data_IF_736895602784
#
_entry.id   IF_736895602784
#
_cell.length_a   1.000
_cell.length_b   1.000
_cell.length_c   1.000
_cell.angle_alpha   90.00
_cell.angle_beta   90.00
_cell.angle_gamma   90.00
#
_symmetry.space_group_name_H-M   'P 1'
#
loop_
_entity.id
_entity.type
_entity.pdbx_description
1 polymer ?
#
# COMPACT_ATOMS: atom_id res chain seq x y z
N UNK A 1 -5.53 10.22 19.74
CA UNK A 1 -4.39 11.01 20.88
C UNK A 1 -3.83 12.23 20.06
N UNK A 2 -3.62 13.64 20.61
CA UNK A 2 -2.68 14.88 20.05
C UNK A 2 -1.36 14.39 20.06
N UNK A 3 -0.25 14.23 19.55
CA UNK A 3 1.02 14.35 19.08
C UNK A 3 1.42 15.47 18.75
N UNK A 4 2.90 15.55 18.96
CA UNK A 4 3.91 16.44 18.23
C UNK A 4 5.13 15.90 18.01
N UNK A 5 4.92 15.31 16.32
CA UNK A 5 5.99 15.36 15.43
C UNK A 5 7.40 16.15 15.86
N UNK A 6 8.39 15.84 15.91
CA UNK A 6 9.68 16.33 16.10
C UNK A 6 10.30 16.08 14.03
N UNK A 7 10.61 17.48 13.56
CA UNK A 7 10.97 17.52 12.58
C UNK A 7 11.81 16.10 11.40
N UNK A 8 12.35 15.38 12.41
CA UNK A 8 12.67 14.07 11.54
C UNK A 8 11.91 13.23 11.65
N UNK A 9 10.54 13.19 12.26
CA UNK A 9 9.38 12.38 12.36
C UNK A 9 8.46 12.88 11.06
N UNK A 10 8.61 14.27 10.69
CA UNK A 10 7.33 14.34 10.21
C UNK A 10 7.91 14.50 8.57
N UNK A 11 9.31 14.48 8.77
CA UNK A 11 10.07 14.39 7.07
C UNK A 11 9.52 12.52 6.58
N UNK A 12 9.74 11.95 7.82
CA UNK A 12 9.64 10.33 7.45
C UNK A 12 8.04 10.01 7.31
N UNK A 13 7.33 10.98 7.72
CA UNK A 13 5.90 10.65 7.73
C UNK A 13 5.69 11.19 6.05
N UNK A 14 6.40 12.03 5.58
CA UNK A 14 6.27 12.92 4.36
C UNK A 14 6.69 11.94 3.39
N UNK A 15 7.49 10.97 3.74
CA UNK A 15 8.45 9.74 2.57
C UNK A 15 7.24 8.95 2.46
N UNK A 16 6.78 8.72 3.99
CA UNK A 16 5.69 8.11 4.04
C UNK A 16 4.75 7.92 2.94
N UNK A 17 4.41 8.80 3.02
CA UNK A 17 3.19 9.80 2.36
C UNK A 17 2.90 9.75 0.94
N UNK A 18 4.54 9.76 0.40
CA UNK A 18 5.15 10.10 -0.75
C UNK A 18 5.14 8.07 -1.33
N UNK A 19 5.38 7.44 -0.69
CA UNK A 19 5.70 6.12 -1.06
C UNK A 19 3.88 5.08 -1.01
N UNK A 20 2.91 5.89 -0.56
CA UNK A 20 1.59 5.50 -0.24
C UNK A 20 0.42 6.08 -1.84
N UNK A 21 1.10 7.16 -2.01
CA UNK A 21 0.64 7.39 -3.40
C UNK A 21 0.99 6.97 -4.62
N UNK A 22 2.51 6.62 -4.83
CA UNK A 22 2.96 5.80 -5.62
C UNK A 22 2.31 4.22 -5.67
N UNK A 23 1.96 4.01 -4.39
CA UNK A 23 1.52 2.15 -4.66
C UNK A 23 0.32 2.57 -5.25
N UNK A 24 -0.49 3.28 -4.56
CA UNK A 24 -1.90 3.56 -4.78
C UNK A 24 -1.98 3.99 -6.24
N UNK A 25 -0.96 4.91 -7.52
CA UNK A 25 -1.48 5.30 -8.20
C UNK A 25 -0.79 3.89 -9.45
N UNK A 26 0.27 2.89 -8.45
CA UNK A 26 0.65 1.59 -9.10
C UNK A 26 -0.23 0.79 -9.36
N UNK A 27 -1.39 0.56 -8.48
CA UNK A 27 -1.91 -0.16 -8.60
C UNK A 27 -3.57 -0.24 -9.15
N UNK A 28 -3.58 0.97 -9.40
CA UNK A 28 -4.89 1.82 -10.24
C UNK A 28 -4.65 1.49 -11.76
N UNK A 29 -3.39 2.05 -11.89
CA UNK A 29 -2.93 1.50 -13.53
C UNK A 29 -2.81 0.70 -13.72
N UNK A 30 -2.18 -0.71 -12.82
CA UNK A 30 -2.10 -2.19 -13.24
C UNK A 30 -3.42 -2.77 -13.31
N UNK A 31 -4.54 -2.22 -12.28
CA UNK A 31 -5.49 -2.48 -12.21
C UNK A 31 -6.31 -2.73 -14.15
N UNK A 32 -6.01 -1.46 -14.81
CA UNK A 32 -6.03 -1.02 -15.73
C UNK A 32 -5.58 -1.81 -17.13
N UNK A 33 -4.11 -1.92 -16.81
CA UNK A 33 -3.34 -2.64 -17.75
C UNK A 33 -3.17 -4.34 -17.57
N UNK A 34 -3.62 -4.96 -16.55
CA UNK A 34 -3.81 -6.72 -16.35
C UNK A 34 -4.31 -7.19 -17.47
N UNK A 35 -3.98 -8.30 -17.80
CA UNK A 35 -4.86 -9.37 -18.82
C UNK A 35 -6.02 -10.31 -17.52
N UNK A 36 -5.40 -11.09 -16.81
CA UNK A 36 -5.76 -11.52 -15.75
C UNK A 36 -6.52 -10.99 -14.74
N UNK A 37 -8.44 -11.52 -15.28
CA UNK A 37 -9.15 -10.87 -14.26
C UNK A 37 -9.24 -11.08 -12.58
N UNK A 38 -8.58 -12.23 -12.31
CA UNK A 38 -7.67 -11.96 -10.34
C UNK A 38 -7.06 -11.18 -10.72
N UNK A 39 -5.86 -10.70 -11.24
CA UNK A 39 -4.99 -9.83 -10.83
C UNK A 39 -5.57 -8.43 -10.96
N UNK A 40 -6.40 -8.34 -11.73
CA UNK A 40 -7.31 -7.05 -11.69
C UNK A 40 -8.19 -6.73 -10.40
N UNK A 41 -8.56 -7.42 -9.67
CA UNK A 41 -9.30 -8.04 -8.51
C UNK A 41 -8.40 -7.61 -7.24
N UNK A 42 -7.29 -8.38 -7.57
CA UNK A 42 -6.13 -7.94 -6.50
C UNK A 42 -5.51 -6.55 -6.55
N UNK A 43 -5.26 -6.14 -7.47
CA UNK A 43 -4.86 -4.89 -7.88
C UNK A 43 -6.02 -3.64 -7.01
N UNK A 44 -7.05 -3.50 -7.41
CA UNK A 44 -7.84 -2.81 -6.89
C UNK A 44 -8.50 -2.95 -5.21
N UNK A 45 -8.31 -4.89 -4.82
CA UNK A 45 -7.91 -4.73 -3.57
C UNK A 45 -7.09 -3.80 -2.78
N UNK A 46 -5.81 -4.10 -3.08
CA UNK A 46 -4.83 -3.57 -2.21
C UNK A 46 -4.63 -1.85 -2.85
N UNK A 47 -5.33 -1.35 -3.68
CA UNK A 47 -5.38 0.08 -3.33
C UNK A 47 -6.52 0.39 -2.88
N UNK A 48 -7.46 -0.10 -2.48
CA UNK A 48 -8.13 0.31 -1.35
C UNK A 48 -7.78 0.73 0.09
N UNK A 49 -6.92 -0.60 -0.06
CA UNK A 49 -6.04 -0.20 1.51
C UNK A 49 -5.16 0.62 1.83
N UNK A 50 -4.05 0.49 0.76
CA UNK A 50 -3.14 2.03 0.76
C UNK A 50 -3.97 3.41 0.36
N UNK A 51 -5.54 3.69 0.07
CA UNK A 51 -5.72 4.64 0.19
C UNK A 51 -6.00 5.15 1.81
N UNK A 52 -6.59 4.16 2.42
CA UNK A 52 -6.83 4.21 3.97
C UNK A 52 -5.19 3.81 4.88
N UNK A 53 -4.04 3.46 4.04
CA UNK A 53 -2.85 3.74 4.83
C UNK A 53 -2.51 5.36 4.51
N UNK A 54 -2.49 5.94 3.63
CA UNK A 54 -2.90 7.47 3.10
C UNK A 54 -3.12 8.39 4.08
N UNK A 55 -4.73 7.97 4.09
CA UNK A 55 -5.65 8.45 4.98
C UNK A 55 -4.90 8.75 6.42
N UNK A 56 -4.40 7.48 7.19
CA UNK A 56 -3.92 7.18 7.98
C UNK A 56 -2.78 7.93 8.80
N UNK A 57 -1.63 8.25 7.47
CA UNK A 57 -0.84 8.56 7.21
C UNK A 57 -0.68 10.95 7.48
N UNK A 58 -1.55 10.92 6.80
CA UNK A 58 -2.23 12.12 6.83
C UNK A 58 -2.63 12.91 8.21
N UNK A 59 -3.60 12.49 9.32
CA UNK A 59 -3.65 12.06 10.00
C UNK A 59 -2.85 12.17 11.07
N UNK A 60 -1.80 11.52 11.00
CA UNK A 60 -1.08 11.36 11.84
C UNK A 60 0.29 12.69 11.60
N UNK A 61 0.47 12.86 10.32
CA UNK A 61 1.17 14.34 9.92
C UNK A 61 0.07 15.80 10.32
N UNK A 62 -0.93 15.80 10.62
CA UNK A 62 -2.27 16.70 11.26
C UNK A 62 -2.03 16.56 12.80
N UNK A 63 -1.20 15.99 13.55
CA UNK A 63 -1.01 15.29 15.24
C UNK A 63 -1.84 14.43 15.33
N UNK A 64 -2.58 13.95 14.76
CA UNK A 64 -3.78 12.96 15.04
C UNK A 64 -3.69 11.74 15.28
N UNK A 65 -3.87 10.83 16.77
CA UNK A 65 -3.63 9.33 16.47
C UNK A 65 -4.68 8.58 15.90
N UNK A 66 -5.03 8.32 15.18
CA UNK A 66 -6.10 7.42 15.11
C UNK A 66 -6.37 5.86 15.65
N UNK A 67 -7.80 5.89 16.22
CA UNK A 67 -7.53 4.84 16.99
C UNK A 67 -7.66 3.59 16.41
N UNK A 68 -6.99 2.50 16.32
CA UNK A 68 -7.30 1.16 15.61
C UNK A 68 -8.10 0.44 15.55
N UNK A 69 -9.47 0.81 15.51
CA UNK A 69 -10.43 -0.30 15.84
C UNK A 69 -10.54 -1.16 14.35
N UNK A 70 -10.51 -2.06 14.52
CA UNK A 70 -10.36 -3.87 13.81
C UNK A 70 -11.59 -3.69 12.85
N UNK A 71 -12.53 -2.84 12.46
CA UNK A 71 -13.56 -2.74 11.80
C UNK A 71 -13.06 -2.33 10.51
N UNK A 72 -12.45 -3.36 9.26
CA UNK A 72 -12.67 -3.02 7.92
C UNK A 72 -13.67 -3.53 7.79
N UNK A 73 -15.07 -2.64 7.49
CA UNK A 73 -16.49 -2.75 7.22
C UNK A 73 -16.25 -1.94 5.74
N UNK A 74 -16.52 -2.85 4.75
CA UNK A 74 -16.16 -2.31 3.31
C UNK A 74 -17.22 -1.84 2.42
N UNK A 75 -17.53 -0.51 2.64
CA UNK A 75 -18.48 0.26 1.44
C UNK A 75 -17.32 0.47 0.13
N UNK A 76 -17.91 -0.23 -0.35
CA UNK A 76 -17.33 -0.13 -1.80
C UNK A 76 -18.09 0.82 -2.52
N UNK A 77 -17.76 1.52 -3.06
CA UNK A 77 -17.99 3.04 -3.36
C UNK A 77 -18.03 2.76 -5.18
N UNK A 78 -18.55 2.39 -6.10
CA UNK A 78 -18.02 2.32 -7.46
C UNK A 78 -18.18 3.40 -7.86
N UNK A 79 -16.92 4.00 -8.00
CA UNK A 79 -16.67 5.61 -8.75
C UNK A 79 -16.44 5.10 -10.04
N UNK A 80 -17.48 5.88 -11.27
CA UNK A 80 -17.62 5.56 -12.78
C UNK A 80 -15.77 5.79 -12.96
N UNK A 81 -15.04 5.55 -13.63
CA UNK A 81 -14.05 6.20 -14.41
C UNK A 81 -13.58 5.77 -15.52
N UNK A 82 -13.56 7.18 -16.22
CA UNK A 82 -13.40 7.09 -17.69
C UNK A 82 -12.10 7.53 -18.21
N UNK A 83 -11.09 6.26 -18.60
CA UNK A 83 -10.06 6.31 -18.45
C UNK A 83 -9.70 5.74 -20.41
N UNK A 84 -9.49 6.80 -21.08
CA UNK A 84 -8.37 6.60 -22.48
C UNK A 84 -7.28 5.44 -22.16
N UNK A 85 -7.70 4.38 -22.82
CA UNK A 85 -7.14 3.14 -23.05
C UNK A 85 -5.63 3.80 -24.02
N UNK A 86 -4.91 3.83 -23.20
CA UNK A 86 -3.48 3.79 -23.92
C UNK A 86 -2.74 2.24 -24.07
N UNK A 87 -3.00 1.18 -24.61
CA UNK A 87 -2.84 -0.27 -24.30
C UNK A 87 -1.52 -0.16 -24.35
N UNK A 88 -0.72 -0.32 -23.51
CA UNK A 88 1.07 -0.61 -23.09
C UNK A 88 0.34 -2.18 -22.69
N UNK A 89 1.64 -3.13 -23.50
CA UNK A 89 0.94 -4.37 -23.84
C UNK A 89 2.35 -5.25 -22.41
N UNK A 90 1.98 -4.03 -21.25
CA UNK A 90 2.91 -5.19 -20.07
C UNK A 90 2.27 -6.18 -19.96
N UNK A 91 3.26 -7.17 -19.37
CA UNK A 91 2.64 -8.44 -19.15
C UNK A 91 2.34 -8.74 -17.83
N UNK A 92 1.23 -9.37 -17.04
CA UNK A 92 0.67 -9.79 -15.72
C UNK A 92 2.28 -10.33 -14.61
N UNK A 93 3.32 -11.01 -15.70
CA UNK A 93 4.14 -11.32 -14.68
C UNK A 93 5.48 -9.83 -14.35
N UNK A 94 5.18 -8.85 -15.38
CA UNK A 94 6.20 -7.76 -15.11
C UNK A 94 5.41 -6.89 -14.09
N UNK A 95 3.84 -6.67 -13.90
CA UNK A 95 3.18 -6.26 -13.46
C UNK A 95 3.56 -6.79 -11.98
N UNK A 96 3.09 -7.90 -11.41
CA UNK A 96 3.37 -8.46 -10.60
C UNK A 96 4.82 -8.34 -10.12
N UNK A 97 5.99 -8.86 -10.75
CA UNK A 97 7.21 -8.18 -10.40
C UNK A 97 7.63 -6.98 -9.54
N UNK A 98 7.13 -5.59 -10.34
CA UNK A 98 6.93 -4.47 -10.34
C UNK A 98 6.13 -4.26 -8.58
N UNK A 99 5.10 -4.72 -8.84
CA UNK A 99 4.38 -4.71 -7.32
C UNK A 99 5.08 -5.28 -6.60
N UNK A 100 5.73 -6.40 -6.43
CA UNK A 100 6.36 -7.00 -5.25
C UNK A 100 7.07 -6.70 -5.16
N UNK A 101 8.11 -5.83 -6.07
CA UNK A 101 9.40 -4.89 -5.37
C UNK A 101 9.13 -3.76 -4.89
N UNK A 102 7.78 -3.36 -5.50
CA UNK A 102 7.55 -1.85 -4.46
C UNK A 102 7.14 -2.20 -2.94
N UNK A 103 6.03 -3.24 -2.95
CA UNK A 103 5.91 -3.60 -1.68
C UNK A 103 6.84 -3.98 -0.63
N UNK A 104 7.75 -4.59 -1.31
CA UNK A 104 9.05 -4.78 -0.44
C UNK A 104 9.89 -3.97 -0.40
N UNK A 105 10.06 -3.05 -0.48
CA UNK A 105 10.91 -1.58 -0.71
C UNK A 105 9.87 -0.80 0.44
N UNK A 106 8.57 -0.53 0.06
CA UNK A 106 7.89 0.35 1.28
C UNK A 106 7.51 -0.24 2.44
N UNK A 107 7.25 -1.27 2.93
CA UNK A 107 7.41 -2.45 4.14
C UNK A 107 8.81 -1.95 4.65
N UNK A 108 9.79 -2.08 3.86
CA UNK A 108 11.27 -1.75 4.15
C UNK A 108 11.48 -0.33 4.92
N UNK A 109 10.68 0.55 4.59
CA UNK A 109 10.96 1.98 4.89
C UNK A 109 9.91 2.39 6.06
N UNK A 110 8.91 1.67 5.84
CA UNK A 110 7.98 1.42 7.54
C UNK A 110 8.73 1.18 8.40
N UNK A 111 9.74 -0.45 8.00
CA UNK A 111 10.72 -0.77 9.34
C UNK A 111 11.39 0.39 9.62
N UNK A 112 11.96 1.09 8.65
CA UNK A 112 12.90 2.24 9.34
C UNK A 112 12.43 3.58 10.11
N UNK A 113 11.28 4.21 9.41
CA UNK A 113 10.48 4.89 10.80
C UNK A 113 10.23 4.41 11.62
N UNK A 114 9.31 2.86 12.00
CA UNK A 114 8.61 2.70 13.04
C UNK A 114 10.23 2.61 14.52
N UNK A 115 11.13 2.52 14.03
CA UNK A 115 12.63 2.70 15.02
C UNK A 115 12.69 3.97 14.95
N UNK A 116 12.52 4.72 14.17
CA UNK A 116 12.68 6.47 14.43
C UNK A 116 12.41 6.84 15.23
N UNK A 117 10.64 6.76 15.09
CA UNK A 117 9.60 7.58 16.29
C UNK A 117 9.83 7.26 17.68
N UNK A 118 9.85 8.39 18.24
CA UNK A 118 9.67 8.51 19.61
C UNK A 118 8.50 8.27 20.39
N UNK A 119 7.36 7.88 20.18
CA UNK A 119 6.15 7.25 20.59
C UNK A 119 5.35 6.49 20.45
N UNK A 120 5.00 5.51 21.18
CA UNK A 120 4.67 4.27 20.80
C UNK A 120 3.57 3.58 20.21
N UNK A 121 2.89 4.78 20.49
CA UNK A 121 1.08 4.87 20.21
C UNK A 121 1.58 5.34 18.21
N UNK A 122 2.27 5.92 18.15
CA UNK A 122 2.67 6.08 16.54
C UNK A 122 3.34 4.74 15.90
N UNK A 123 4.72 4.20 16.91
CA UNK A 123 4.88 2.71 16.22
C UNK A 123 4.11 1.81 16.36
N UNK A 124 3.15 1.94 16.94
CA UNK A 124 2.16 0.78 16.76
C UNK A 124 1.18 1.08 15.59
N UNK A 125 0.74 2.12 15.20
CA UNK A 125 0.08 2.39 13.96
C UNK A 125 0.91 2.49 12.94
N UNK A 126 2.31 2.92 12.90
CA UNK A 126 3.11 1.93 11.62
C UNK A 126 3.54 0.84 11.62
N UNK A 127 3.17 0.17 12.81
CA UNK A 127 3.43 -1.77 12.54
C UNK A 127 2.00 -2.10 12.15
N UNK A 128 1.03 -1.43 12.56
CA UNK A 128 0.07 -1.88 11.97
C UNK A 128 -0.09 -2.10 10.13
N UNK A 129 -0.16 -0.98 9.64
CA UNK A 129 0.30 -0.70 7.75
C UNK A 129 1.61 -1.32 7.58
N UNK A 130 2.75 -1.24 8.00
CA UNK A 130 3.67 -2.45 7.61
C UNK A 130 3.08 -4.06 7.74
N UNK A 131 2.73 -4.27 8.74
CA UNK A 131 1.82 -5.61 8.58
C UNK A 131 0.87 -6.06 6.69
N UNK A 132 0.16 -5.03 6.96
CA UNK A 132 -0.46 -4.83 5.32
C UNK A 132 -0.13 -4.64 4.14
N UNK A 133 1.18 -3.85 4.45
CA UNK A 133 2.04 -4.06 3.09
C UNK A 133 2.64 -5.17 2.91
N UNK A 134 3.17 -5.97 3.85
CA UNK A 134 3.60 -7.48 3.76
C UNK A 134 2.58 -8.43 3.29
N UNK A 135 1.35 -8.28 3.90
CA UNK A 135 -0.20 -8.77 3.25
C UNK A 135 0.07 -8.57 1.48
N UNK A 136 0.48 -7.71 0.78
CA UNK A 136 0.01 -6.79 -0.11
C UNK A 136 1.30 -7.83 -0.78
N UNK A 137 2.33 -7.69 -0.34
CA UNK A 137 3.34 -9.06 -0.70
C UNK A 137 3.45 -10.02 -1.17
N UNK A 138 2.85 -10.76 -0.03
CA UNK A 138 1.93 -11.94 0.24
C UNK A 138 0.76 -12.24 -0.67
N UNK A 139 -0.23 -11.43 -0.91
CA UNK A 139 -0.89 -11.47 -1.78
C UNK A 139 -0.33 -11.99 -3.61
N UNK A 140 0.17 -10.93 -3.57
CA UNK A 140 1.12 -10.36 -4.90
C UNK A 140 1.42 -11.84 -5.26
N UNK A 141 2.49 -12.31 -4.19
CA UNK A 141 3.89 -13.43 -4.51
C UNK A 141 2.53 -15.07 -4.75
N UNK A 142 1.62 -14.70 -3.65
CA UNK A 142 0.97 -16.31 -3.80
C UNK A 142 -0.21 -16.17 -5.25
N UNK A 143 -0.57 -14.95 -5.80
CA UNK A 143 -0.81 -15.05 -7.18
C UNK A 143 0.01 -15.49 -8.30
N UNK A 144 1.51 -15.03 -8.05
CA UNK A 144 2.62 -15.52 -9.16
C UNK A 144 2.52 -17.10 -8.74
N UNK A 145 2.80 -17.70 -7.77
CA UNK A 145 2.85 -18.87 -7.32
C UNK A 145 1.73 -19.33 -8.10
N UNK A 146 0.66 -19.20 -8.42
CA UNK A 146 -0.28 -19.97 -8.34
C UNK A 146 -0.61 -19.83 -9.86
N UNK A 147 0.08 -19.27 -10.42
CA UNK A 147 0.35 -18.90 -11.99
C UNK A 147 1.31 -19.30 -12.90
N UNK A 148 2.59 -20.04 -11.68
CA UNK A 148 3.96 -20.22 -11.95
C UNK A 148 4.69 -19.36 -12.77
N UNK A 149 4.38 -18.00 -12.30
CA UNK A 149 5.53 -16.79 -12.29
C UNK A 149 6.40 -16.47 -11.11
N UNK A 150 6.12 -17.38 -10.34
CA UNK A 150 7.45 -17.52 -8.89
C UNK A 150 7.67 -18.62 -9.13
N UNK A 151 8.96 -19.24 -9.13
CA UNK A 151 9.81 -20.56 -8.89
C UNK A 151 10.09 -20.08 -7.24
N UNK A 152 9.62 -21.16 -6.15
CA UNK A 152 9.88 -21.32 -5.00
C UNK A 152 10.66 -22.29 -4.83
N UNK A 153 11.37 -23.53 -5.66
CA UNK A 153 11.95 -24.35 -5.28
C UNK A 153 13.40 -24.23 -6.07
#
# INVERSE_FOLDING_TARGET
MQITLSQKERLLLEDLKSHEEICILKYSNYANQAQDTQLKQLCKNNEQIERTHLDTINQLLNGTVPQMNQQQNQNSTQTPEVAKQTQSNISDKDICSDLLMAEKYVSGTYDTAIFEFKDTEVRDVLNHIQKEEQKHGESIFKYMESKGMYNVQ
#
